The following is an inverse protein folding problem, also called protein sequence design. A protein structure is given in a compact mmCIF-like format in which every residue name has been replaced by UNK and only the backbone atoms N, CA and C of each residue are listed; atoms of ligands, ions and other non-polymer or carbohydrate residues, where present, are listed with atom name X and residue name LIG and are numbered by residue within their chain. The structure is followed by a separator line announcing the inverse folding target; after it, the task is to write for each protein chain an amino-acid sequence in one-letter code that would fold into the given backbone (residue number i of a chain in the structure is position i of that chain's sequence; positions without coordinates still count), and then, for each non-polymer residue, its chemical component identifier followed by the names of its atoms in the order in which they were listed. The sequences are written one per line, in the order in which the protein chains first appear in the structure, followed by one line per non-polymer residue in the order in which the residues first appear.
data_IF_472223046219
#
_entry.id   IF_472223046219
#
_cell.length_a   1.000
_cell.length_b   1.000
_cell.length_c   1.000
_cell.angle_alpha   90.00
_cell.angle_beta   90.00
_cell.angle_gamma   90.00
#
_symmetry.space_group_name_H-M   'P 1'
#
loop_
_entity.id
_entity.type
_entity.pdbx_description
1 polymer ?
#
# COMPACT_ATOMS: atom_id res chain seq x y z
N UNK A 1 5.64 8.09 12.22
CA UNK A 1 6.41 7.19 11.65
C UNK A 1 6.24 6.29 10.98
N UNK A 2 6.69 6.24 9.85
CA UNK A 2 6.92 4.64 9.03
C UNK A 2 7.28 3.82 8.16
N UNK A 3 7.68 2.18 8.06
CA UNK A 3 8.74 2.16 7.15
C UNK A 3 8.63 2.02 6.08
N UNK A 4 9.44 1.93 5.39
CA UNK A 4 9.69 1.92 3.82
C UNK A 4 10.16 0.47 2.94
N UNK A 5 9.72 -0.16 2.00
CA UNK A 5 10.32 -1.44 1.50
C UNK A 5 10.52 -1.79 -0.13
N UNK A 6 11.54 -1.42 -0.41
CA UNK A 6 11.56 -2.29 -2.21
C UNK A 6 10.79 -2.93 -2.40
N UNK A 7 10.06 -2.98 -3.99
CA UNK A 7 9.87 -4.13 -4.08
C UNK A 7 10.04 -5.29 -4.63
N UNK A 8 11.60 -5.14 -4.36
CA UNK A 8 12.85 -6.59 -4.53
C UNK A 8 12.21 -7.31 -2.84
N UNK A 9 12.72 -6.31 -2.08
CA UNK A 9 12.57 -6.96 -0.41
C UNK A 9 10.69 -7.22 -0.28
N UNK A 10 9.61 -7.01 -0.97
CA UNK A 10 8.70 -7.13 -0.78
C UNK A 10 8.11 -8.82 -1.70
N UNK A 11 8.86 -8.90 -2.51
CA UNK A 11 8.74 -10.31 -3.74
C UNK A 11 8.88 -11.38 -2.41
N UNK A 12 10.08 -11.18 -1.58
CA UNK A 12 10.73 -11.93 -0.59
C UNK A 12 10.02 -12.78 0.37
N UNK A 13 8.88 -11.38 0.74
CA UNK A 13 7.84 -11.82 1.63
C UNK A 13 6.23 -12.69 1.61
N UNK A 14 5.52 -13.08 2.60
CA UNK A 14 4.67 -14.31 1.79
C UNK A 14 3.70 -13.89 3.01
N UNK A 15 2.34 -14.32 2.97
CA UNK A 15 1.25 -13.96 4.24
C UNK A 15 1.16 -13.09 4.69
N UNK A 16 1.54 -11.66 3.70
CA UNK A 16 1.07 -10.27 4.04
C UNK A 16 0.10 -9.51 3.28
N UNK A 17 -0.42 -8.38 3.81
CA UNK A 17 -1.70 -7.65 3.57
C UNK A 17 -0.96 -6.73 2.45
N UNK A 18 -1.44 -6.25 1.53
CA UNK A 18 -1.10 -5.59 0.97
C UNK A 18 -2.15 -4.95 0.05
N UNK A 19 -2.35 -3.21 0.15
CA UNK A 19 -2.97 -2.69 -0.24
C UNK A 19 -2.87 -1.68 -1.42
N UNK A 20 -3.44 -1.63 -2.31
CA UNK A 20 -3.58 -1.03 -3.71
C UNK A 20 -4.21 0.12 -3.80
N UNK A 21 -3.73 1.62 -3.49
CA UNK A 21 -4.83 2.75 -3.09
C UNK A 21 -5.21 3.25 -4.53
N UNK A 22 -5.02 2.89 -5.77
CA UNK A 22 -4.88 3.62 -6.98
C UNK A 22 -6.83 3.43 -7.34
N UNK A 23 -6.93 3.86 -8.34
CA UNK A 23 -7.95 3.82 -8.79
C UNK A 23 -8.57 2.64 -9.30
N UNK A 24 -9.92 2.03 -9.43
CA UNK A 24 -10.72 0.85 -9.77
C UNK A 24 -9.92 0.30 -11.01
N UNK A 25 -9.93 1.45 -11.79
CA UNK A 25 -9.98 1.26 -13.43
C UNK A 25 -8.32 0.61 -13.39
N UNK A 26 -7.54 1.31 -12.35
CA UNK A 26 -5.86 1.16 -12.61
C UNK A 26 -5.59 -0.15 -12.10
N UNK A 27 -6.31 -0.34 -10.66
CA UNK A 27 -6.18 -1.92 -10.21
C UNK A 27 -6.49 -2.91 -11.20
N UNK A 28 -7.99 -3.18 -11.73
CA UNK A 28 -8.56 -3.48 -12.93
C UNK A 28 -7.34 -3.91 -14.45
N UNK A 29 -6.23 -3.25 -14.36
CA UNK A 29 -5.75 -3.38 -15.73
C UNK A 29 -4.36 -3.95 -15.21
N UNK A 30 -4.13 -4.53 -13.83
CA UNK A 30 -2.75 -5.02 -13.07
C UNK A 30 -2.53 -4.32 -11.84
N UNK A 31 -2.18 -5.36 -10.88
CA UNK A 31 -1.66 -4.88 -9.72
C UNK A 31 -0.64 -6.03 -8.80
N UNK A 32 -0.35 -5.75 -7.77
CA UNK A 32 0.95 -6.57 -7.29
C UNK A 32 -0.10 -7.46 -6.52
N UNK A 33 0.72 -8.90 -6.82
CA UNK A 33 -0.12 -10.33 -6.62
C UNK A 33 -0.20 -10.29 -5.56
N UNK A 34 -1.54 -10.40 -5.14
CA UNK A 34 -2.65 -10.60 -3.63
C UNK A 34 -2.71 -8.96 -3.20
N UNK A 35 -2.68 -8.24 -3.67
CA UNK A 35 -3.15 -6.81 -3.50
C UNK A 35 -4.51 -6.59 -3.62
N UNK A 36 -5.24 -5.99 -2.35
CA UNK A 36 -6.73 -5.85 -2.70
C UNK A 36 -6.64 -4.37 -2.74
N UNK A 37 -7.49 -3.83 -3.58
CA UNK A 37 -7.77 -2.48 -3.72
C UNK A 37 -8.74 -1.77 -2.84
N UNK A 38 -8.16 -0.70 -2.07
CA UNK A 38 -8.98 0.20 -1.01
C UNK A 38 -8.30 1.96 -1.71
N UNK A 39 -9.39 2.45 -2.65
CA UNK A 39 -8.75 3.68 -2.98
C UNK A 39 -8.54 4.61 -1.93
N UNK A 40 -7.74 5.42 -2.11
CA UNK A 40 -7.18 6.36 -1.07
C UNK A 40 -8.06 7.12 -0.35
N UNK A 41 -9.13 7.55 -0.92
CA UNK A 41 -9.94 8.46 -0.69
C UNK A 41 -10.82 7.73 0.44
N UNK A 42 -11.21 6.01 0.03
CA UNK A 42 -12.05 5.64 0.89
C UNK A 42 -11.60 5.06 2.15
N UNK A 43 -9.95 4.42 2.02
CA UNK A 43 -8.95 4.39 3.17
C UNK A 43 -8.87 5.87 3.98
N UNK A 44 -8.70 6.30 3.55
CA UNK A 44 -7.94 7.88 4.45
C UNK A 44 -9.93 8.24 5.40
N UNK A 45 -11.13 8.36 4.48
CA UNK A 45 -12.07 8.79 5.54
C UNK A 45 -12.47 7.74 6.22
N UNK A 46 -12.56 6.30 6.31
CA UNK A 46 -12.83 5.12 7.18
C UNK A 46 -11.32 4.54 7.56
N UNK A 47 -10.30 4.50 7.85
CA UNK A 47 -9.48 3.45 8.40
C UNK A 47 -9.75 2.57 9.11
N UNK A 48 -10.72 2.59 10.14
CA UNK A 48 -11.15 1.58 11.07
C UNK A 48 -11.92 0.73 10.23
N UNK A 49 -12.27 0.71 8.99
CA UNK A 49 -13.37 0.29 8.42
C UNK A 49 -12.30 -1.31 7.58
N UNK A 50 -11.75 -0.51 7.62
CA UNK A 50 -10.66 -1.29 6.57
C UNK A 50 -9.23 -1.71 7.28
N UNK A 51 -8.70 -1.24 8.07
CA UNK A 51 -7.13 -1.74 9.21
C UNK A 51 -7.40 -1.83 10.67
N UNK A 52 -6.64 -2.89 11.09
CA UNK A 52 -6.90 -3.03 12.25
C UNK A 52 -5.65 -3.07 13.05
N UNK A 53 -5.22 -2.19 13.74
CA UNK A 53 -4.22 -1.30 14.52
C UNK A 53 -3.07 -2.14 14.69
N UNK A 54 -2.86 -3.49 14.97
CA UNK A 54 -2.47 -4.18 15.41
C UNK A 54 -1.39 -4.82 14.32
N UNK A 55 -1.93 -4.80 13.08
CA UNK A 55 -1.87 -5.27 12.00
C UNK A 55 -1.36 -4.40 11.16
N UNK A 56 0.31 -5.39 10.65
CA UNK A 56 0.86 -4.57 9.60
C UNK A 56 0.53 -4.68 8.02
N UNK A 57 0.51 -3.40 7.69
CA UNK A 57 -0.35 -3.51 5.80
C UNK A 57 0.82 -2.90 5.12
N UNK A 58 0.57 -3.24 3.96
CA UNK A 58 1.69 -2.67 3.00
C UNK A 58 0.80 -1.92 1.97
N UNK A 59 1.55 -0.27 1.94
CA UNK A 59 0.55 0.07 1.06
C UNK A 59 1.26 0.80 -0.28
N UNK A 60 0.54 0.62 -1.71
CA UNK A 60 1.30 1.24 -2.74
C UNK A 60 0.14 1.97 -3.26
N UNK A 61 0.75 2.83 -4.35
CA UNK A 61 0.15 3.79 -5.29
C UNK A 61 0.95 3.55 -7.19
N UNK A 62 0.70 4.32 -7.33
CA UNK A 62 1.06 3.85 -8.70
C UNK A 62 2.74 4.33 -8.91
N UNK A 63 2.97 5.52 -8.14
CA UNK A 63 4.48 5.92 -8.21
C UNK A 63 5.51 6.05 -6.57
N UNK A 64 4.18 5.60 -5.65
CA UNK A 64 4.43 5.77 -4.82
C UNK A 64 5.22 7.09 -3.65
N UNK A 65 4.65 8.06 -4.34
CA UNK A 65 4.20 9.84 -3.78
C UNK A 65 3.33 9.84 -3.09
N UNK A 66 2.15 9.52 -3.49
CA UNK A 66 0.81 9.21 -2.50
C UNK A 66 0.44 8.20 -1.66
N UNK A 67 1.32 7.30 -1.47
CA UNK A 67 1.01 6.30 -0.63
C UNK A 67 2.28 6.49 0.37
N UNK A 68 3.03 7.39 0.30
CA UNK A 68 4.36 7.88 1.22
C UNK A 68 3.49 8.90 1.84
N UNK A 69 2.58 9.94 1.46
CA UNK A 69 1.83 11.01 2.15
C UNK A 69 1.00 9.50 3.04
N UNK A 70 -0.22 9.23 2.69
CA UNK A 70 -0.89 8.25 2.95
C UNK A 70 -0.72 7.63 4.14
N UNK A 71 0.61 6.83 4.01
CA UNK A 71 1.26 5.86 5.05
C UNK A 71 1.54 7.12 6.52
N UNK A 72 2.39 8.37 6.21
CA UNK A 72 1.88 9.41 7.23
C UNK A 72 1.05 9.45 8.60
N UNK A 73 -0.33 9.88 7.22
CA UNK A 73 -1.50 10.16 7.89
C UNK A 73 -1.71 8.59 8.75
N UNK A 74 -1.85 7.89 8.54
CA UNK A 74 -2.48 6.22 9.10
C UNK A 74 -1.19 6.03 9.71
N UNK A 75 0.17 6.18 9.60
CA UNK A 75 0.59 6.21 11.60
C UNK A 75 0.64 7.12 12.26
N UNK A 76 0.45 8.06 11.92
CA UNK A 76 -0.05 9.20 13.11
C UNK A 76 -1.28 8.98 13.91
N UNK A 77 -1.92 8.31 13.34
CA UNK A 77 -3.52 7.98 13.53
C UNK A 77 -3.35 6.10 14.06
N UNK A 78 -2.27 5.80 14.33
CA UNK A 78 -1.60 4.71 15.61
C UNK A 78 -1.72 3.30 14.58
N UNK A 79 -1.60 3.59 13.25
CA UNK A 79 -1.99 2.10 12.37
C UNK A 79 -0.40 1.88 11.78
N UNK A 80 -0.26 0.70 11.65
CA UNK A 80 1.51 -0.09 11.50
C UNK A 80 1.30 -0.23 10.05
N UNK A 81 2.25 0.69 9.10
CA UNK A 81 2.11 0.63 7.47
C UNK A 81 3.54 1.07 7.35
N UNK A 82 3.63 0.39 5.52
CA UNK A 82 4.86 0.55 5.49
C UNK A 82 4.66 0.58 3.78
N UNK A 83 5.09 1.79 3.52
CA UNK A 83 5.46 2.54 2.21
C UNK A 83 5.82 1.46 0.77
N UNK A 84 5.27 0.99 -0.20
CA UNK A 84 5.75 0.06 -1.20
C UNK A 84 7.05 1.07 -2.24
N UNK A 85 8.27 1.47 -1.80
CA UNK A 85 8.99 2.29 -3.14
C UNK A 85 8.58 2.32 -4.35
N UNK A 86 8.32 3.40 -4.72
CA UNK A 86 8.32 2.96 -6.17
C UNK A 86 6.99 2.48 -6.92
N UNK A 87 5.87 2.21 -6.18
CA UNK A 87 4.76 1.56 -6.18
C UNK A 87 4.39 0.77 -7.72
N UNK A 88 3.34 0.45 -8.12
CA UNK A 88 3.32 -0.39 -9.36
C UNK A 88 4.44 0.09 -10.48
N UNK A 89 4.52 0.96 -10.73
CA UNK A 89 5.82 1.08 -11.88
C UNK A 89 7.53 0.26 -11.42
N UNK A 90 7.17 0.46 -9.80
CA UNK A 90 8.54 -0.08 -9.62
C UNK A 90 8.34 -2.05 -9.42
N UNK A 91 6.94 -2.09 -8.96
CA UNK A 91 7.40 -3.41 -9.53
C UNK A 91 7.09 -4.19 -10.62
N UNK A 92 6.36 -3.39 -11.93
CA UNK A 92 6.77 -3.59 -12.87
C UNK A 92 7.59 -3.56 -13.51
N UNK A 93 8.45 -2.71 -13.65
CA UNK A 93 9.65 -3.24 -13.76
C UNK A 93 10.43 -4.08 -13.37
N UNK A 94 10.38 -4.26 -12.19
CA UNK A 94 11.22 -5.65 -11.31
C UNK A 94 10.75 -6.87 -12.01
N UNK A 95 9.56 -7.40 -12.94
CA UNK A 95 8.95 -8.34 -13.10
C UNK A 95 10.06 -9.10 -13.90
#
# INVERSE_FOLDING_TARGET
MFENISVMDLKKLSNIDIIDIRSIEKYNNGYIMNAINIPAEQLLIRPDKYLIRHKKYYIYCQKGIQSRRICAILSNNGYTVVNVLGGYEAWVMNE
#
